data_IF_313921741599
#
_entry.id   IF_313921741599
#
_cell.length_a   1.000
_cell.length_b   1.000
_cell.length_c   1.000
_cell.angle_alpha   90.00
_cell.angle_beta   90.00
_cell.angle_gamma   90.00
#
_symmetry.space_group_name_H-M   'P 1'
#
loop_
_entity.id
_entity.type
_entity.pdbx_description
1 polymer ?
#
# COMPACT_ATOMS: atom_id res chain seq x y z
N UNK A 1 -21.29 -5.95 -39.15
CA UNK A 1 -21.23 -6.31 -37.96
C UNK A 1 -20.39 -6.11 -37.05
N UNK A 2 -20.15 -5.06 -36.02
CA UNK A 2 -18.90 -4.65 -35.41
C UNK A 2 -18.82 -5.70 -34.26
N UNK A 3 -17.52 -6.10 -34.73
CA UNK A 3 -16.21 -6.98 -33.80
C UNK A 3 -16.28 -5.85 -32.75
N UNK A 4 -16.92 -5.66 -31.54
CA UNK A 4 -16.31 -5.36 -30.18
C UNK A 4 -15.03 -6.01 -29.93
N UNK A 5 -13.85 -5.04 -29.75
CA UNK A 5 -12.53 -5.74 -29.86
C UNK A 5 -12.44 -5.05 -28.16
N UNK A 6 -13.00 -6.24 -27.20
CA UNK A 6 -12.99 -6.49 -26.06
C UNK A 6 -11.63 -7.24 -25.73
N UNK A 7 -10.43 -6.33 -26.07
CA UNK A 7 -9.01 -6.68 -25.71
C UNK A 7 -8.13 -5.55 -26.14
N UNK A 8 -8.18 -4.66 -25.00
CA UNK A 8 -6.14 -4.02 -24.80
C UNK A 8 -6.27 -2.88 -23.83
N UNK A 9 -7.08 -3.22 -22.20
CA UNK A 9 -6.66 -2.43 -21.16
C UNK A 9 -6.01 -2.62 -20.76
N UNK A 10 -4.94 -2.92 -20.63
CA UNK A 10 -3.40 -2.57 -19.64
C UNK A 10 -3.66 -1.39 -19.23
N UNK A 11 -4.60 -1.85 -18.07
CA UNK A 11 -5.13 -0.98 -16.93
C UNK A 11 -3.95 -0.04 -16.55
N UNK A 12 -3.57 1.21 -17.21
CA UNK A 12 -2.56 1.88 -16.94
C UNK A 12 -3.27 2.87 -15.89
N UNK A 13 -2.62 3.13 -15.18
CA UNK A 13 -2.74 4.40 -13.90
C UNK A 13 -3.29 5.54 -14.51
N UNK A 14 -4.58 6.33 -13.83
CA UNK A 14 -5.45 7.19 -13.97
C UNK A 14 -4.02 8.78 -14.60
N UNK A 15 -4.09 9.17 -15.43
CA UNK A 15 -3.06 10.09 -15.54
C UNK A 15 -3.33 11.12 -14.77
N UNK A 16 -4.04 11.88 -14.15
CA UNK A 16 -3.77 12.54 -13.04
C UNK A 16 -2.75 11.70 -12.19
N UNK A 17 -3.12 10.79 -11.79
CA UNK A 17 -1.96 10.42 -10.60
C UNK A 17 -0.65 10.02 -11.39
N UNK A 18 -0.23 10.47 -12.36
CA UNK A 18 1.36 11.14 -12.94
C UNK A 18 2.10 11.71 -12.18
N UNK A 19 3.69 11.44 -11.42
CA UNK A 19 4.33 12.39 -10.89
C UNK A 19 3.58 13.07 -9.89
N UNK A 20 2.52 12.50 -9.43
CA UNK A 20 1.17 13.67 -8.64
C UNK A 20 0.84 13.11 -6.99
N UNK A 21 1.45 12.27 -7.22
CA UNK A 21 1.19 11.90 -5.55
C UNK A 21 2.57 11.88 -4.71
N UNK A 22 2.26 13.09 -2.89
CA UNK A 22 3.39 12.90 -2.57
C UNK A 22 2.95 12.36 -1.17
N UNK A 23 3.85 11.06 -0.96
CA UNK A 23 3.92 10.54 0.76
C UNK A 23 3.99 11.56 1.85
N UNK A 24 2.77 11.52 2.55
CA UNK A 24 3.55 12.87 3.47
C UNK A 24 3.48 12.60 4.69
N UNK A 25 2.79 10.86 5.00
CA UNK A 25 2.91 10.54 6.36
C UNK A 25 2.73 9.30 6.41
N UNK A 26 3.89 7.75 7.08
CA UNK A 26 3.65 6.71 7.57
C UNK A 26 3.47 6.71 8.88
N UNK A 27 2.49 6.29 9.58
CA UNK A 27 1.83 6.13 10.83
C UNK A 27 1.73 4.61 11.18
N UNK A 28 2.55 4.41 12.55
CA UNK A 28 2.56 2.75 12.83
C UNK A 28 3.67 2.87 12.97
N UNK A 29 4.28 1.30 13.90
CA UNK A 29 5.72 0.92 14.49
C UNK A 29 5.87 1.09 15.31
N UNK A 30 6.14 2.59 15.80
CA UNK A 30 6.68 3.12 17.11
C UNK A 30 5.63 3.42 18.03
N UNK A 31 4.61 4.22 17.64
CA UNK A 31 3.80 5.29 18.75
C UNK A 31 2.53 4.26 18.95
N UNK A 32 2.35 3.29 18.23
CA UNK A 32 0.57 2.47 18.73
C UNK A 32 0.57 1.45 19.08
N UNK A 33 1.59 0.45 19.13
CA UNK A 33 1.86 -1.16 19.92
C UNK A 33 3.40 -1.42 20.32
N UNK A 34 3.79 -1.70 20.98
CA UNK A 34 5.01 -1.80 21.42
C UNK A 34 5.43 -3.31 20.62
N UNK A 35 4.77 -4.36 20.00
CA UNK A 35 5.04 -5.52 19.53
C UNK A 35 5.52 -5.50 18.26
N UNK A 36 4.75 -4.30 17.57
CA UNK A 36 5.11 -4.09 15.80
C UNK A 36 6.43 -3.40 15.33
N UNK A 37 7.16 -2.81 16.55
CA UNK A 37 8.31 -1.69 16.86
C UNK A 37 9.32 -2.68 16.00
N UNK A 38 9.67 -3.86 15.88
CA UNK A 38 11.43 -4.72 16.38
C UNK A 38 10.84 -5.41 14.94
N UNK A 39 9.81 -4.99 14.15
CA UNK A 39 9.60 -6.16 13.09
C UNK A 39 9.44 -5.58 11.37
N UNK A 40 8.71 -4.31 11.72
CA UNK A 40 8.15 -3.38 10.34
C UNK A 40 8.42 -2.09 10.88
N UNK A 41 9.40 -1.48 10.37
CA UNK A 41 9.90 0.07 10.81
C UNK A 41 9.00 1.10 9.77
N UNK A 42 8.35 1.70 10.86
CA UNK A 42 7.32 2.46 9.94
C UNK A 42 8.55 3.53 9.04
N UNK A 43 9.46 3.74 9.17
CA UNK A 43 10.32 4.51 7.99
C UNK A 43 10.14 3.13 6.67
N UNK A 44 10.61 2.39 6.81
CA UNK A 44 11.34 1.25 5.94
C UNK A 44 10.22 1.04 5.25
N UNK A 45 8.88 0.89 5.64
CA UNK A 45 7.46 0.50 4.87
C UNK A 45 7.36 2.09 3.85
N UNK A 46 7.53 3.26 4.50
CA UNK A 46 7.36 4.33 4.25
C UNK A 46 8.44 4.39 3.10
N UNK A 47 9.39 4.06 2.81
CA UNK A 47 10.82 3.94 1.85
C UNK A 47 10.34 3.04 0.92
N UNK A 48 10.17 1.74 1.43
CA UNK A 48 8.77 0.86 0.54
C UNK A 48 7.96 1.67 -0.59
N UNK A 49 6.81 1.99 0.33
CA UNK A 49 5.65 2.77 -0.57
C UNK A 49 6.16 3.86 -2.02
N UNK A 50 6.86 4.76 -0.97
CA UNK A 50 7.47 6.10 -2.28
C UNK A 50 8.74 5.07 -3.31
N UNK A 51 9.38 4.01 -3.15
CA UNK A 51 10.08 3.26 -4.38
C UNK A 51 9.04 2.62 -5.32
N UNK A 52 7.47 2.03 -4.29
CA UNK A 52 6.60 1.54 -5.15
C UNK A 52 5.75 2.66 -6.26
N UNK A 53 5.88 3.91 -5.80
CA UNK A 53 5.02 4.67 -6.55
C UNK A 53 5.82 5.48 -7.69
N UNK A 54 7.29 5.91 -7.04
CA UNK A 54 8.35 6.16 -8.20
C UNK A 54 8.68 4.93 -9.31
N UNK A 55 8.54 3.75 -8.99
CA UNK A 55 8.78 2.68 -10.12
C UNK A 55 7.21 3.04 -11.01
N UNK A 56 6.38 3.38 -10.29
CA UNK A 56 5.00 3.48 -11.52
C UNK A 56 4.83 4.62 -11.99
N UNK A 57 5.64 5.63 -11.96
CA UNK A 57 5.86 7.00 -12.50
C UNK A 57 4.72 7.91 -11.66
N UNK A 58 4.08 7.24 -10.40
CA UNK A 58 3.19 8.17 -9.24
C UNK A 58 3.75 9.08 -8.89
N UNK A 59 5.44 8.94 -8.32
CA UNK A 59 5.55 10.13 -6.97
C UNK A 59 6.28 11.19 -7.29
N UNK A 60 5.35 12.43 -7.37
CA UNK A 60 5.85 13.57 -7.83
C UNK A 60 7.21 14.03 -6.86
N UNK A 61 7.87 15.43 -7.72
CA UNK A 61 9.00 15.89 -6.69
C UNK A 61 8.93 16.99 -5.85
N UNK A 62 8.04 17.84 -5.80
CA UNK A 62 7.07 18.95 -5.49
C UNK A 62 5.70 18.90 -5.04
N UNK A 63 5.07 20.25 -4.63
CA UNK A 63 4.01 20.60 -4.55
C UNK A 63 3.05 19.38 -5.08
N UNK A 64 2.16 18.60 -4.77
CA UNK A 64 1.39 17.62 -5.62
C UNK A 64 -0.05 18.20 -5.84
N UNK A 65 -1.09 17.33 -6.29
CA UNK A 65 -2.54 17.47 -6.41
C UNK A 65 -3.04 16.71 -5.30
N UNK A 66 -2.36 15.42 -4.97
CA UNK A 66 -2.62 14.30 -4.31
C UNK A 66 -1.81 14.22 -2.82
N UNK A 67 -2.08 13.96 -1.43
CA UNK A 67 -1.20 13.82 -0.65
C UNK A 67 -1.33 12.02 -0.43
N UNK A 68 -0.99 10.86 -0.32
CA UNK A 68 -1.09 9.97 0.21
C UNK A 68 -0.75 9.91 1.72
N UNK A 69 -1.74 9.50 2.90
CA UNK A 69 -1.36 8.86 4.13
C UNK A 69 -1.02 7.47 3.74
N UNK A 70 -0.25 6.47 4.20
CA UNK A 70 -0.40 5.28 5.04
C UNK A 70 -0.43 5.31 6.56
N UNK A 71 -0.85 4.29 7.55
CA UNK A 71 -1.10 4.26 8.74
C UNK A 71 -1.21 2.54 8.87
N UNK A 72 0.21 2.10 9.32
CA UNK A 72 -0.11 0.51 9.94
C UNK A 72 -0.86 0.75 10.88
N UNK A 73 -1.65 -0.10 10.98
CA UNK A 73 -2.74 -0.34 12.13
C UNK A 73 -2.81 -1.37 12.96
N UNK A 74 -1.86 -2.62 11.90
CA UNK A 74 -1.59 -4.14 12.90
C UNK A 74 -0.33 -4.65 12.32
N UNK A 75 0.08 -5.66 13.02
CA UNK A 75 0.70 -6.42 12.29
C UNK A 75 0.67 -7.79 12.80
N UNK A 76 -0.46 -8.99 12.30
CA UNK A 76 -0.15 -10.05 13.51
C UNK A 76 0.89 -10.85 13.10
N UNK A 77 1.09 -11.76 13.94
CA UNK A 77 2.46 -12.54 13.79
C UNK A 77 2.35 -13.91 14.73
N UNK A 78 2.70 -15.02 14.26
CA UNK A 78 2.21 -16.10 14.76
C UNK A 78 3.34 -16.39 16.06
N UNK A 79 3.43 -17.05 17.35
CA UNK A 79 3.91 -17.58 17.96
C UNK A 79 4.94 -18.17 18.13
N UNK A 80 4.41 -19.32 17.47
CA UNK A 80 5.04 -20.48 17.23
C UNK A 80 4.69 -21.43 15.41
N UNK A 81 5.28 -22.32 15.20
CA UNK A 81 5.24 -22.83 13.78
C UNK A 81 6.11 -23.55 13.07
N UNK A 82 5.90 -24.25 12.36
CA UNK A 82 6.52 -24.71 11.22
C UNK A 82 7.12 -23.40 10.37
N UNK A 83 5.95 -23.04 9.84
CA UNK A 83 5.54 -21.95 8.71
C UNK A 83 5.07 -20.73 9.55
N UNK A 84 5.94 -19.34 9.23
CA UNK A 84 5.45 -18.21 9.80
C UNK A 84 4.18 -17.51 9.02
N UNK A 85 3.05 -17.18 9.19
CA UNK A 85 2.15 -16.52 8.77
C UNK A 85 1.99 -14.94 9.41
N UNK A 86 2.58 -13.78 8.97
CA UNK A 86 2.46 -12.61 9.11
C UNK A 86 1.45 -11.63 8.32
N UNK A 87 0.33 -11.45 8.70
CA UNK A 87 -0.63 -10.62 8.28
C UNK A 87 -0.32 -8.75 8.58
N UNK A 88 -0.10 -8.18 7.36
CA UNK A 88 -0.40 -6.86 7.37
C UNK A 88 -1.21 -5.83 7.63
N UNK A 89 -1.52 -5.02 8.21
CA UNK A 89 -2.70 -4.32 8.06
C UNK A 89 -2.92 -2.95 7.99
N UNK A 90 -3.18 -2.03 7.12
CA UNK A 90 -2.77 -0.54 6.62
C UNK A 90 -3.81 0.02 6.24
N UNK A 91 -4.27 1.33 6.82
CA UNK A 91 -5.57 1.99 6.28
C UNK A 91 -4.39 2.79 4.89
N UNK A 92 -4.76 3.29 4.13
CA UNK A 92 -4.44 4.27 2.72
C UNK A 92 -5.18 5.27 2.73
N UNK A 93 -4.76 6.64 2.77
CA UNK A 93 -6.13 8.11 2.64
C UNK A 93 -4.96 8.75 1.59
N UNK A 94 -5.94 8.27 0.16
CA UNK A 94 -5.69 9.65 -0.67
C UNK A 94 -6.45 10.75 -0.42
N UNK A 95 -6.06 11.88 -0.33
CA UNK A 95 -6.42 13.55 -0.43
C UNK A 95 -6.04 14.57 -1.42
N UNK A 96 -7.23 15.16 -1.75
CA UNK A 96 -6.58 16.04 -2.98
C UNK A 96 -6.20 17.46 -2.06
N UNK A 97 -5.09 18.03 -2.60
CA UNK A 97 -4.33 18.93 -1.87
C UNK A 97 -5.61 20.01 -1.72
N UNK A 98 -5.79 20.67 -3.15
CA UNK A 98 -6.85 21.81 -3.63
C UNK A 98 -7.95 21.96 -2.34
N UNK A 99 -8.84 20.93 -2.21
CA UNK A 99 -9.78 21.01 -1.51
C UNK A 99 -9.75 20.39 0.39
N UNK A 100 -9.00 19.94 0.20
CA UNK A 100 -8.81 18.46 1.47
C UNK A 100 -9.66 17.92 1.36
N UNK A 101 -10.26 17.27 0.09
CA UNK A 101 -11.00 16.12 0.14
C UNK A 101 -10.04 14.80 -0.02
N UNK A 102 -11.20 13.68 1.18
CA UNK A 102 -10.77 12.35 0.72
C UNK A 102 -11.00 12.12 -0.37
N UNK A 103 -10.78 11.07 -1.43
CA UNK A 103 -11.11 10.75 -2.59
C UNK A 103 -10.58 9.25 -2.64
N UNK A 104 -9.75 8.45 -1.70
CA UNK A 104 -9.58 7.22 -1.74
C UNK A 104 -9.11 7.00 -0.09
N UNK A 105 -9.94 6.00 0.75
CA UNK A 105 -9.44 5.73 1.79
C UNK A 105 -10.18 4.12 2.07
N UNK A 106 -8.87 3.13 1.56
CA UNK A 106 -9.14 1.60 2.11
C UNK A 106 -7.92 1.32 3.48
N UNK A 107 -8.81 0.11 4.32
CA UNK A 107 -7.81 -0.70 4.67
C UNK A 107 -7.52 -1.62 4.34
N UNK A 108 -6.09 -2.16 3.68
CA UNK A 108 -5.78 -3.19 3.36
C UNK A 108 -4.88 -3.99 4.40
N UNK A 109 -5.84 -5.50 4.46
CA UNK A 109 -4.91 -6.50 5.30
C UNK A 109 -4.82 -7.73 4.23
N UNK A 110 -3.42 -7.72 4.35
CA UNK A 110 -2.75 -8.89 4.08
C UNK A 110 -1.82 -10.12 4.15
N UNK A 111 -2.05 -11.65 4.63
CA UNK A 111 -0.81 -12.14 4.85
C UNK A 111 0.09 -12.75 4.01
N UNK A 112 1.16 -12.85 4.54
CA UNK A 112 2.40 -13.41 3.76
C UNK A 112 2.99 -14.55 4.79
N UNK A 113 3.20 -15.97 4.02
CA UNK A 113 3.66 -16.72 4.68
C UNK A 113 4.95 -17.14 4.66
N UNK A 114 6.55 -17.55 4.89
CA UNK A 114 7.23 -17.92 4.67
C UNK A 114 7.45 -19.51 5.97
N UNK A 115 8.04 -20.31 4.78
CA UNK A 115 8.23 -21.51 5.55
C UNK A 115 9.84 -22.41 5.35
N UNK A 116 9.82 -23.59 5.37
CA UNK A 116 11.02 -24.18 5.56
C UNK A 116 11.70 -23.85 4.59
N UNK A 117 11.16 -23.55 3.00
CA UNK A 117 11.86 -23.46 1.72
C UNK A 117 12.89 -22.08 1.87
N UNK A 118 12.19 -20.88 2.74
CA UNK A 118 12.86 -20.26 2.45
C UNK A 118 14.18 -19.53 3.43
N UNK A 119 14.09 -20.37 4.77
CA UNK A 119 15.13 -20.41 5.47
C UNK A 119 14.92 -21.70 6.82
N UNK A 120 15.75 -22.54 6.87
CA UNK A 120 16.08 -23.38 8.06
C UNK A 120 15.59 -22.82 9.85
N UNK A 121 16.34 -21.39 9.85
CA UNK A 121 16.44 -21.10 10.86
C UNK A 121 14.77 -19.96 11.29
N UNK A 122 14.13 -20.20 12.18
CA UNK A 122 12.85 -19.75 12.75
C UNK A 122 13.03 -18.04 12.42
N UNK A 123 13.68 -17.51 13.19
CA UNK A 123 14.01 -15.92 13.42
C UNK A 123 13.70 -15.55 11.89
N UNK A 124 14.86 -15.85 11.18
CA UNK A 124 14.92 -15.26 9.76
C UNK A 124 13.35 -15.88 9.17
N UNK A 125 12.87 -16.53 9.07
CA UNK A 125 11.32 -16.94 8.30
C UNK A 125 10.83 -15.92 9.09
N UNK A 126 10.68 -15.56 10.39
CA UNK A 126 9.83 -14.58 10.97
C UNK A 126 9.36 -12.96 9.82
N UNK A 127 11.14 -12.58 10.18
CA UNK A 127 11.69 -11.47 9.16
C UNK A 127 11.31 -11.65 7.71
N UNK A 128 11.15 -12.59 6.88
CA UNK A 128 10.93 -12.99 5.68
C UNK A 128 9.51 -12.71 5.51
N UNK A 129 8.41 -13.18 6.60
CA UNK A 129 7.17 -12.64 6.48
C UNK A 129 6.56 -11.64 6.89
N UNK A 130 7.21 -10.63 7.91
CA UNK A 130 7.29 -9.75 8.11
C UNK A 130 7.14 -8.72 6.88
N UNK A 131 8.50 -8.72 6.34
CA UNK A 131 8.83 -8.30 4.84
C UNK A 131 8.06 -8.11 3.36
N UNK A 132 7.65 -9.95 3.65
CA UNK A 132 6.73 -10.18 2.79
C UNK A 132 5.11 -9.72 2.57
N UNK A 133 4.65 -9.70 4.01
CA UNK A 133 3.45 -8.80 4.06
C UNK A 133 3.24 -7.52 3.95
N UNK A 134 4.73 -6.51 4.21
CA UNK A 134 4.42 -5.67 3.99
C UNK A 134 4.50 -5.20 2.72
N UNK A 135 5.41 -6.19 1.58
CA UNK A 135 5.38 -5.82 0.20
C UNK A 135 4.14 -6.15 -0.37
N UNK A 136 2.98 -7.30 0.09
CA UNK A 136 2.09 -7.76 -0.34
C UNK A 136 0.87 -6.26 -0.23
N UNK A 137 1.12 -5.89 0.88
CA UNK A 137 0.33 -4.65 1.22
C UNK A 137 0.22 -3.99 0.78
N UNK A 138 1.39 -3.15 -0.02
CA UNK A 138 1.43 -2.15 -1.14
C UNK A 138 1.55 -2.61 -2.62
N UNK A 139 1.83 -3.63 -2.83
CA UNK A 139 1.48 -4.58 -4.20
C UNK A 139 -0.05 -4.11 -4.22
N UNK A 140 -0.68 -5.04 -3.05
CA UNK A 140 -1.89 -4.23 -3.38
C UNK A 140 -2.41 -2.94 -3.57
N UNK A 141 -2.05 -2.09 -2.80
CA UNK A 141 -2.38 -0.78 -2.94
C UNK A 141 -2.00 -0.32 -4.30
N UNK A 142 -1.20 -0.72 -4.74
CA UNK A 142 -0.76 -0.42 -5.95
C UNK A 142 -1.79 -0.92 -7.42
N UNK A 143 -2.42 -2.08 -6.75
CA UNK A 143 -3.75 -2.45 -7.54
C UNK A 143 -4.54 -1.52 -7.42
N UNK A 144 -5.19 -1.05 -6.69
CA UNK A 144 -6.18 -0.52 -5.86
C UNK A 144 -5.57 0.81 -7.04
N UNK A 145 -4.71 1.77 -6.58
CA UNK A 145 -4.65 2.52 -7.57
C UNK A 145 -4.63 2.49 -8.59
N UNK A 146 -4.10 1.99 -9.49
CA UNK A 146 -4.52 1.33 -11.04
C UNK A 146 -5.34 1.18 -11.38
N UNK A 147 -6.72 0.70 -10.62
CA UNK A 147 -8.19 0.71 -10.87
C UNK A 147 -8.97 1.76 -10.62
N UNK A 148 -8.21 2.88 -9.78
CA UNK A 148 -8.88 3.77 -8.99
C UNK A 148 -8.79 4.73 -10.02
N UNK A 149 -10.16 5.79 -10.38
CA UNK A 149 -10.48 6.79 -10.82
C UNK A 149 -10.94 7.96 -10.23
N UNK A 150 -10.28 8.65 -10.01
CA UNK A 150 -10.32 10.28 -8.97
C UNK A 150 -11.68 11.24 -9.59
N UNK A 151 -11.88 11.25 -10.72
CA UNK A 151 -13.18 11.91 -11.03
C UNK A 151 -14.53 11.23 -10.31
N UNK A 152 -14.95 9.81 -10.95
CA UNK A 152 -15.54 9.30 -10.44
C UNK A 152 -16.71 9.54 -8.84
N UNK A 153 -15.23 9.92 -8.19
CA UNK A 153 -16.44 10.31 -6.99
C UNK A 153 -16.50 12.17 -6.54
N UNK A 154 -15.82 12.64 -7.51
CA UNK A 154 -16.43 13.88 -7.73
C UNK A 154 -17.81 14.28 -8.18
N UNK A 155 -18.51 13.70 -9.02
CA UNK A 155 -19.56 13.24 -9.72
C UNK A 155 -20.59 12.74 -8.38
N UNK A 156 -20.63 12.08 -7.21
CA UNK A 156 -21.46 11.65 -6.42
C UNK A 156 -21.39 12.30 -4.99
N UNK A 157 -20.63 13.39 -4.81
CA UNK A 157 -21.24 14.65 -3.74
C UNK A 157 -21.49 15.85 -4.19
N UNK A 158 -22.34 15.57 -5.61
CA UNK A 158 -23.30 17.16 -6.15
C UNK A 158 -24.30 16.58 -6.06
N UNK A 159 -25.30 16.32 -5.16
CA UNK A 159 -26.45 15.92 -5.45
C UNK A 159 -27.20 16.68 -4.29
#
# INVERSE_FOLDING_TARGET
MSVISDQTDAQLYDQRLHRNIQVTEVNGGDSTNPLWTSEIDGPDFGAALKQSLASAGLLGEGPTAYTLRANLLRVDQPIFGVDFEVTCEAEYTLTESSSNAVIFREIIRTPYTAGMGDSLIGIKRLRLANEGSARTNISTLMKRLKAFNPEAKQVSLKQ
#
